data_IF_616344040250
#
_entry.id   IF_616344040250
#
_cell.length_a   1.000
_cell.length_b   1.000
_cell.length_c   1.000
_cell.angle_alpha   90.00
_cell.angle_beta   90.00
_cell.angle_gamma   90.00
#
_symmetry.space_group_name_H-M   'P 1'
#
loop_
_entity.id
_entity.type
_entity.pdbx_description
1 polymer ?
#
# COMPACT_ATOMS: atom_id res chain seq x y z
N UNK A 1 17.47 -22.54 8.69
CA UNK A 1 16.63 -22.33 9.90
C UNK A 1 17.74 -21.61 10.49
N UNK A 2 18.05 -20.56 11.17
CA UNK A 2 18.60 -19.91 11.41
C UNK A 2 17.69 -19.97 12.93
N UNK A 3 18.23 -20.05 14.03
CA UNK A 3 17.74 -20.08 14.93
C UNK A 3 17.94 -18.75 15.89
N UNK A 4 17.05 -17.92 16.10
CA UNK A 4 16.52 -17.03 16.33
C UNK A 4 17.52 -16.88 17.60
N UNK A 5 17.79 -17.61 18.49
CA UNK A 5 18.05 -17.72 19.81
C UNK A 5 19.05 -19.06 20.40
N UNK A 6 20.41 -19.42 20.03
CA UNK A 6 20.58 -20.68 20.00
C UNK A 6 20.46 -21.06 21.75
N UNK A 7 20.31 -20.30 22.70
CA UNK A 7 20.35 -20.91 23.94
C UNK A 7 18.37 -21.10 23.92
N UNK A 8 17.90 -20.32 25.62
CA UNK A 8 17.06 -20.02 25.83
C UNK A 8 16.50 -18.94 25.10
N UNK A 9 14.92 -18.91 24.65
CA UNK A 9 13.38 -18.07 24.34
C UNK A 9 13.89 -17.35 25.26
N UNK A 10 14.11 -15.66 24.71
CA UNK A 10 14.27 -14.57 25.49
C UNK A 10 12.89 -13.59 24.72
N UNK A 11 11.51 -13.88 25.68
CA UNK A 11 10.68 -13.48 25.80
C UNK A 11 10.37 -12.16 25.55
N UNK A 12 11.43 -11.55 26.81
CA UNK A 12 11.22 -9.90 27.08
C UNK A 12 11.79 -9.22 25.87
N UNK A 13 12.46 -9.92 24.58
CA UNK A 13 13.44 -9.03 23.50
C UNK A 13 12.42 -8.56 22.96
N UNK A 14 11.22 -9.63 22.34
CA UNK A 14 10.18 -9.50 21.22
C UNK A 14 9.24 -8.32 21.52
N UNK A 15 9.53 -7.18 21.17
CA UNK A 15 9.03 -5.57 21.58
C UNK A 15 7.76 -5.51 20.02
N UNK A 16 8.12 -6.15 18.89
CA UNK A 16 7.06 -5.85 17.75
C UNK A 16 6.74 -6.74 17.10
N UNK A 17 5.71 -7.16 17.10
CA UNK A 17 5.16 -8.17 16.11
C UNK A 17 4.20 -7.76 14.82
N UNK A 18 4.89 -7.51 13.38
CA UNK A 18 4.33 -6.46 12.51
C UNK A 18 3.61 -7.90 11.20
N UNK A 19 2.53 -8.03 11.56
CA UNK A 19 2.05 -8.74 10.36
C UNK A 19 0.58 -8.25 9.42
N UNK A 20 0.48 -9.07 8.49
CA UNK A 20 -0.56 -8.84 7.83
C UNK A 20 -1.71 -8.49 8.49
N UNK A 21 -3.18 -7.99 7.85
CA UNK A 21 -4.23 -7.89 8.57
C UNK A 21 -5.29 -9.24 8.54
N UNK A 22 -4.57 -9.67 7.95
CA UNK A 22 -6.02 -11.57 8.09
C UNK A 22 -5.88 -11.59 8.96
N UNK A 23 -7.55 -12.01 9.04
CA UNK A 23 -8.15 -12.40 10.65
C UNK A 23 -7.27 -13.62 11.27
N UNK A 24 -6.30 -14.57 10.60
CA UNK A 24 -5.73 -15.32 11.41
C UNK A 24 -4.28 -15.06 12.04
N UNK A 25 -3.66 -14.04 11.68
CA UNK A 25 -2.65 -13.20 11.57
C UNK A 25 -3.23 -12.26 12.79
N UNK A 26 -4.11 -11.72 13.03
CA UNK A 26 -4.36 -10.47 13.79
C UNK A 26 -4.25 -11.68 15.41
N UNK A 27 -5.65 -12.76 14.86
CA UNK A 27 -5.74 -13.84 16.31
C UNK A 27 -4.43 -14.59 16.46
N UNK A 28 -3.35 -14.59 16.22
CA UNK A 28 -2.51 -14.73 16.36
C UNK A 28 -1.81 -13.93 17.35
N UNK A 29 -1.49 -13.20 16.95
CA UNK A 29 -0.89 -11.82 17.30
C UNK A 29 -1.30 -11.37 18.99
N UNK A 30 -2.96 -11.73 19.20
CA UNK A 30 -3.47 -11.00 20.31
C UNK A 30 -3.20 -12.75 21.16
N UNK A 31 -2.75 -13.72 20.81
CA UNK A 31 -2.50 -14.81 21.37
C UNK A 31 -1.22 -14.89 21.68
N UNK A 32 -0.04 -14.45 20.81
CA UNK A 32 1.32 -14.29 21.24
C UNK A 32 1.51 -12.87 22.55
N UNK A 33 0.73 -11.76 22.69
CA UNK A 33 0.73 -11.07 23.44
C UNK A 33 1.07 -11.67 24.91
N UNK A 34 -0.08 -12.87 25.19
CA UNK A 34 0.00 -13.57 26.24
C UNK A 34 1.64 -14.55 26.94
N UNK A 35 2.41 -14.68 25.62
CA UNK A 35 3.59 -15.18 25.74
C UNK A 35 5.11 -13.94 25.86
N UNK A 36 4.35 -13.09 24.91
CA UNK A 36 5.46 -12.00 24.78
C UNK A 36 4.93 -10.34 25.21
N UNK A 37 4.56 -10.59 26.60
CA UNK A 37 3.94 -9.32 27.14
C UNK A 37 4.27 -8.05 27.23
N UNK A 38 5.81 -7.34 26.70
CA UNK A 38 6.18 -6.35 26.52
C UNK A 38 5.91 -6.41 24.83
N UNK A 39 5.39 -7.23 23.63
CA UNK A 39 4.81 -7.25 22.25
C UNK A 39 3.86 -6.23 22.11
N UNK A 40 4.27 -5.22 21.20
CA UNK A 40 3.06 -4.62 20.42
C UNK A 40 2.90 -5.27 19.13
N UNK A 41 1.89 -5.56 18.80
CA UNK A 41 0.94 -6.47 17.55
C UNK A 41 0.25 -4.91 16.44
N UNK A 42 0.96 -4.84 15.69
CA UNK A 42 0.45 -3.81 14.61
C UNK A 42 0.73 -4.15 13.37
N UNK A 43 -0.40 -3.83 12.62
CA UNK A 43 -0.52 -4.56 11.10
C UNK A 43 0.58 -3.71 10.02
N UNK A 44 0.28 -4.32 9.10
CA UNK A 44 1.15 -3.32 8.33
C UNK A 44 0.49 -2.26 7.46
N UNK A 45 1.02 -1.46 7.26
CA UNK A 45 0.93 -0.09 6.82
C UNK A 45 0.51 0.16 5.15
N UNK A 46 1.31 -0.70 4.60
CA UNK A 46 1.32 -0.64 3.33
C UNK A 46 0.18 -1.47 2.63
N UNK A 47 -0.08 -2.40 3.86
CA UNK A 47 -1.18 -3.60 3.02
C UNK A 47 -2.69 -2.91 3.77
N UNK A 48 -2.52 -1.97 4.58
CA UNK A 48 -3.65 -1.00 4.90
C UNK A 48 -4.11 0.55 3.65
N UNK A 49 -2.75 0.54 3.22
CA UNK A 49 -2.71 1.64 2.13
C UNK A 49 -3.42 0.23 0.71
N UNK A 50 -2.94 -0.93 0.39
CA UNK A 50 -3.21 -1.64 -0.40
C UNK A 50 -5.09 -1.65 -0.32
N UNK A 51 -5.55 -2.31 0.48
CA UNK A 51 -7.21 -2.57 0.80
C UNK A 51 -7.71 -0.52 0.39
N UNK A 52 -6.88 0.52 0.84
CA UNK A 52 -7.75 1.71 0.42
C UNK A 52 -7.65 1.63 -1.58
N UNK A 53 -6.53 1.63 -1.86
CA UNK A 53 -6.45 1.51 -2.95
C UNK A 53 -7.14 0.44 -4.14
N UNK A 54 -7.24 -0.48 -3.28
CA UNK A 54 -8.50 -1.52 -4.08
C UNK A 54 -10.00 -0.99 -3.86
N UNK A 55 -10.14 -0.38 -3.01
CA UNK A 55 -11.40 0.26 -3.08
C UNK A 55 -11.68 1.41 -3.65
N UNK A 56 -10.26 2.28 -4.23
CA UNK A 56 -10.97 3.20 -5.17
C UNK A 56 -10.66 2.52 -6.47
N UNK A 57 -10.03 1.54 -6.76
CA UNK A 57 -9.88 0.90 -8.24
C UNK A 57 -11.56 0.28 -8.20
N UNK A 58 -12.12 -0.17 -7.45
CA UNK A 58 -14.00 -0.43 -7.29
C UNK A 58 -14.85 0.36 -7.60
N UNK A 59 -14.62 1.54 -6.81
CA UNK A 59 -15.27 2.97 -7.28
C UNK A 59 -15.37 3.43 -8.43
N UNK A 60 -13.86 3.42 -9.06
CA UNK A 60 -13.93 3.93 -10.49
C UNK A 60 -13.94 2.80 -11.69
N UNK A 61 -14.89 1.85 -11.39
CA UNK A 61 -14.89 0.77 -12.71
C UNK A 61 -14.86 1.11 -13.84
N UNK A 62 -15.17 2.09 -14.65
CA UNK A 62 -15.15 2.90 -16.48
C UNK A 62 -13.47 2.95 -15.88
N UNK A 63 -12.52 3.50 -15.23
CA UNK A 63 -11.28 3.68 -15.64
C UNK A 63 -10.73 2.22 -15.45
N UNK A 64 -11.13 1.26 -14.54
CA UNK A 64 -10.47 -0.20 -14.20
C UNK A 64 -11.05 -0.78 -15.87
N UNK A 65 -11.84 -0.43 -16.32
CA UNK A 65 -12.20 -1.13 -17.66
C UNK A 65 -11.28 -0.78 -18.38
N UNK A 66 -11.38 0.61 -18.43
CA UNK A 66 -10.30 1.04 -19.56
C UNK A 66 -8.74 0.63 -19.98
N UNK A 67 -8.25 0.80 -18.09
CA UNK A 67 -6.87 0.17 -18.10
C UNK A 67 -7.10 -1.39 -18.90
N UNK A 68 -8.01 -1.86 -17.76
CA UNK A 68 -7.83 -3.67 -18.53
C UNK A 68 -7.73 -4.20 -20.02
N UNK A 69 -8.60 -3.45 -20.31
CA UNK A 69 -8.83 -3.70 -22.25
C UNK A 69 -7.58 -3.05 -22.94
N UNK A 70 -7.19 -1.95 -22.14
CA UNK A 70 -5.87 -1.32 -23.20
C UNK A 70 -4.96 -2.19 -22.84
N UNK A 71 -4.54 -2.67 -21.92
CA UNK A 71 -3.61 -3.29 -21.23
C UNK A 71 -3.47 -5.28 -21.57
N UNK A 72 -4.71 -5.41 -22.21
CA UNK A 72 -5.06 -7.02 -22.94
C UNK A 72 -4.47 -7.01 -24.23
N UNK A 73 -5.33 -5.75 -24.87
CA UNK A 73 -5.74 -5.58 -26.48
C UNK A 73 -5.09 -4.70 -27.34
N UNK A 74 -4.25 -3.90 -26.64
CA UNK A 74 -3.37 -2.98 -27.13
C UNK A 74 -1.97 -2.80 -26.60
N UNK A 75 -1.76 -2.76 -25.60
CA UNK A 75 -0.23 -2.78 -24.88
C UNK A 75 0.66 -4.51 -25.19
N UNK A 76 -0.09 -5.38 -25.29
CA UNK A 76 0.53 -6.65 -25.65
C UNK A 76 0.34 -6.92 -27.39
N UNK A 77 -0.11 -5.92 -27.99
CA UNK A 77 0.05 -6.03 -29.79
C UNK A 77 1.29 -5.49 -30.10
N UNK A 78 2.16 -6.05 -30.93
CA UNK A 78 3.42 -4.95 -31.27
C UNK A 78 2.91 -4.27 -32.60
N UNK A 79 1.83 -4.48 -33.52
CA UNK A 79 1.32 -3.45 -33.96
C UNK A 79 0.32 -2.67 -33.46
N UNK A 80 -0.12 -2.53 -31.98
CA UNK A 80 -1.14 -1.44 -31.66
C UNK A 80 -0.02 -0.74 -31.32
N UNK A 81 1.11 -1.40 -30.41
CA UNK A 81 2.10 -0.68 -29.97
C UNK A 81 2.55 0.27 -31.53
N UNK A 82 3.28 -0.26 -32.44
CA UNK A 82 3.27 0.47 -33.94
C UNK A 82 2.81 1.89 -34.24
N UNK A 83 1.12 1.48 -33.86
CA UNK A 83 0.24 2.65 -34.01
C UNK A 83 0.43 3.87 -33.41
N UNK A 84 0.44 3.67 -31.92
CA UNK A 84 1.02 4.45 -30.93
C UNK A 84 2.13 5.54 -31.03
N UNK A 85 3.21 5.27 -31.76
CA UNK A 85 4.45 5.22 -32.09
C UNK A 85 4.23 6.62 -33.61
N UNK A 86 3.24 5.81 -34.53
CA UNK A 86 3.12 6.53 -35.75
C UNK A 86 2.21 7.91 -35.63
N UNK A 87 1.01 7.90 -34.41
CA UNK A 87 0.17 9.06 -34.07
C UNK A 87 1.04 9.99 -33.14
N UNK A 88 1.78 9.43 -32.56
CA UNK A 88 2.83 10.47 -31.78
C UNK A 88 4.30 9.73 -31.66
N UNK A 89 5.31 10.02 -32.22
CA UNK A 89 6.66 9.17 -32.20
C UNK A 89 7.24 9.56 -31.00
N UNK A 90 6.97 10.57 -30.29
CA UNK A 90 7.61 10.80 -28.35
C UNK A 90 6.87 10.46 -27.09
N UNK A 91 5.39 9.81 -27.39
CA UNK A 91 4.73 9.03 -26.57
C UNK A 91 5.72 7.77 -25.58
N UNK A 92 5.34 8.06 -24.52
CA UNK A 92 5.43 5.89 -23.75
C UNK A 92 4.44 5.49 -24.14
N UNK A 93 4.45 4.07 -24.38
CA UNK A 93 3.46 2.97 -24.17
C UNK A 93 2.82 3.19 -22.77
N UNK A 94 1.53 3.28 -22.70
CA UNK A 94 0.96 3.20 -21.55
C UNK A 94 1.58 2.23 -20.45
N UNK A 95 1.67 2.11 -18.98
CA UNK A 95 2.34 1.41 -18.32
C UNK A 95 1.27 -0.18 -17.98
N UNK A 96 2.07 -0.93 -17.83
CA UNK A 96 1.48 -2.22 -17.89
C UNK A 96 0.92 -2.68 -16.19
N UNK A 97 -0.35 -2.50 -16.02
CA UNK A 97 -0.83 -2.47 -14.56
C UNK A 97 -0.90 -4.08 -13.76
N UNK A 98 0.40 -4.16 -12.80
CA UNK A 98 0.07 -5.29 -12.23
C UNK A 98 -0.99 -5.29 -11.07
N UNK A 99 -2.11 -6.55 -11.00
CA UNK A 99 -2.93 -6.68 -10.29
C UNK A 99 -2.30 -6.40 -8.83
N UNK A 100 -1.62 -6.90 -8.77
CA UNK A 100 -1.27 -7.32 -7.26
C UNK A 100 -0.38 -5.75 -6.40
N UNK A 101 -0.18 -4.92 -7.45
CA UNK A 101 0.51 -3.85 -7.16
C UNK A 101 -0.16 -2.62 -7.53
N UNK A 102 -1.67 -2.47 -7.22
CA UNK A 102 -1.86 -1.28 -6.91
C UNK A 102 -1.32 0.57 -7.90
N UNK A 103 -0.01 0.76 -6.97
CA UNK A 103 0.82 1.66 -7.73
C UNK A 103 0.73 1.89 -9.30
N UNK A 104 1.12 0.79 -9.66
CA UNK A 104 1.50 0.68 -11.67
C UNK A 104 -0.32 0.54 -12.09
N UNK A 105 -0.97 0.56 -10.99
CA UNK A 105 -2.90 1.09 -12.40
C UNK A 105 -3.30 2.54 -11.71
N UNK A 106 -2.36 3.12 -10.50
CA UNK A 106 -2.38 4.44 -10.34
C UNK A 106 -1.83 4.82 -11.28
N UNK A 107 -0.37 4.60 -11.71
CA UNK A 107 0.34 5.02 -13.41
C UNK A 107 -0.40 4.87 -14.10
N UNK A 108 -0.99 3.81 -14.36
CA UNK A 108 -1.88 4.12 -15.48
C UNK A 108 -2.81 4.59 -15.83
N UNK A 109 -3.56 4.84 -14.45
CA UNK A 109 -4.58 5.96 -14.56
C UNK A 109 -4.19 7.47 -15.19
N UNK A 110 -2.92 7.90 -14.38
CA UNK A 110 -2.45 9.03 -14.42
C UNK A 110 -2.44 8.93 -16.04
N UNK A 111 -1.62 8.44 -16.55
CA UNK A 111 -1.04 8.04 -17.46
C UNK A 111 -2.04 8.39 -18.55
N UNK A 112 -3.19 7.80 -19.04
CA UNK A 112 -4.70 8.38 -19.37
C UNK A 112 -5.05 9.46 -19.44
N UNK A 113 -5.16 9.81 -18.54
CA UNK A 113 -5.14 11.01 -17.92
C UNK A 113 -4.76 12.44 -18.73
N UNK A 114 -2.86 12.28 -18.87
CA UNK A 114 -2.33 12.96 -19.44
C UNK A 114 -2.27 12.98 -20.79
N UNK A 115 -2.39 11.89 -21.41
CA UNK A 115 -2.68 11.65 -22.87
C UNK A 115 -3.73 10.87 -23.35
N UNK A 116 -4.87 11.49 -22.54
CA UNK A 116 -6.42 11.26 -23.31
C UNK A 116 -6.87 11.26 -24.64
N UNK A 117 -6.49 12.12 -25.16
CA UNK A 117 -7.11 12.58 -26.40
C UNK A 117 -6.05 11.92 -27.41
N UNK A 118 -4.76 11.79 -27.40
CA UNK A 118 -3.82 10.88 -28.36
C UNK A 118 -4.24 9.16 -27.54
N UNK A 119 -4.56 8.58 -26.92
CA UNK A 119 -5.25 7.46 -26.54
C UNK A 119 -6.59 7.37 -27.58
N UNK A 120 -7.49 8.61 -27.25
CA UNK A 120 -9.09 8.35 -27.77
C UNK A 120 -8.44 8.63 -29.68
N UNK A 121 -7.15 9.02 -30.28
CA UNK A 121 -6.89 8.80 -31.35
C UNK A 121 -6.32 7.47 -32.08
N UNK A 122 -5.62 6.85 -31.37
CA UNK A 122 -4.97 5.67 -31.34
C UNK A 122 -6.50 4.58 -31.34
N UNK A 123 -7.10 4.87 -30.27
CA UNK A 123 -8.58 3.63 -30.12
C UNK A 123 -8.89 3.98 -31.51
N UNK A 124 -9.14 5.07 -32.13
CA UNK A 124 -10.01 5.06 -33.02
C UNK A 124 -9.23 4.97 -34.69
N UNK A 125 -8.40 5.09 -34.58
CA UNK A 125 -7.26 4.49 -35.51
C UNK A 125 -7.52 2.82 -36.00
N UNK A 126 -7.24 2.14 -35.04
CA UNK A 126 -7.91 0.89 -34.87
C UNK A 126 -9.24 0.60 -35.88
N UNK A 127 -8.70 -0.55 -36.32
CA UNK A 127 -10.01 -1.28 -37.43
C UNK A 127 -11.20 -1.76 -36.96
N UNK A 128 -12.73 -1.14 -37.43
CA UNK A 128 -13.93 -1.88 -36.44
C UNK A 128 -14.24 -3.25 -37.26
N UNK A 129 -13.15 -3.78 -38.22
CA UNK A 129 -13.54 -5.20 -38.84
C UNK A 129 -12.77 -6.57 -37.71
N UNK A 130 -12.16 -5.91 -36.82
CA UNK A 130 -10.92 -6.15 -35.70
C UNK A 130 -12.01 -6.17 -34.50
N UNK A 131 -11.95 -7.96 -34.63
CA UNK A 131 -12.38 -8.89 -32.89
C UNK A 131 -14.06 -7.61 -32.23
N UNK A 132 -14.33 -8.05 -31.28
CA UNK A 132 -14.99 -7.94 -30.47
C UNK A 132 -14.14 -7.52 -29.01
N UNK A 133 -12.99 -7.52 -28.80
CA UNK A 133 -12.04 -7.18 -28.20
C UNK A 133 -12.37 -5.43 -28.35
N UNK A 134 -11.78 -4.98 -29.83
CA UNK A 134 -11.45 -3.35 -30.13
C UNK A 134 -12.72 -3.10 -30.00
N UNK A 135 -14.11 -3.14 -30.60
CA UNK A 135 -15.69 -2.55 -29.75
C UNK A 135 -15.62 -2.13 -28.73
N UNK A 136 -15.51 -3.00 -27.56
CA UNK A 136 -15.23 -3.07 -26.10
C UNK A 136 -14.24 -1.47 -25.63
N UNK A 137 -13.00 -1.56 -26.00
CA UNK A 137 -12.15 -0.58 -25.79
C UNK A 137 -12.32 0.60 -26.54
N UNK A 138 -13.16 0.90 -27.61
CA UNK A 138 -13.79 2.02 -28.20
C UNK A 138 -15.18 2.21 -27.37
N UNK A 139 -15.66 1.64 -26.91
CA UNK A 139 -16.78 1.61 -25.77
C UNK A 139 -17.10 2.33 -24.40
N UNK A 140 -15.62 2.11 -24.22
CA UNK A 140 -14.91 2.61 -22.63
C UNK A 140 -14.76 3.74 -23.02
N UNK A 141 -13.95 4.65 -23.79
CA UNK A 141 -13.62 5.64 -23.90
C UNK A 141 -14.71 6.79 -24.43
N UNK A 142 -16.10 6.37 -25.09
CA UNK A 142 -17.09 6.96 -24.94
C UNK A 142 -18.03 6.85 -23.07
N UNK A 143 -17.71 6.27 -22.57
CA UNK A 143 -18.38 6.42 -21.12
C UNK A 143 -18.00 7.80 -20.61
N UNK A 144 -19.16 8.71 -20.78
CA UNK A 144 -20.12 9.82 -19.48
C UNK A 144 -19.06 10.01 -18.48
N UNK A 145 -18.55 10.73 -17.99
CA UNK A 145 -17.44 11.32 -16.71
C UNK A 145 -16.12 10.05 -16.95
N UNK A 146 -15.72 9.44 -18.34
CA UNK A 146 -14.23 8.90 -17.35
C UNK A 146 -13.21 9.99 -17.71
N UNK A 147 -13.43 10.95 -18.28
CA UNK A 147 -12.32 11.90 -18.27
C UNK A 147 -12.58 12.89 -16.74
N UNK A 148 -13.45 12.79 -15.66
CA UNK A 148 -14.15 13.75 -14.71
C UNK A 148 -13.05 12.71 -13.76
N UNK A 149 -13.22 11.06 -14.18
CA UNK A 149 -13.02 10.14 -12.86
C UNK A 149 -11.76 10.10 -13.47
N UNK A 150 -11.11 9.76 -14.29
CA UNK A 150 -9.09 10.42 -14.67
C UNK A 150 -8.78 11.67 -14.14
N UNK A 151 -9.46 12.57 -14.20
CA UNK A 151 -8.80 13.62 -13.26
C UNK A 151 -9.19 13.69 -11.97
N UNK A 152 -10.01 13.27 -11.63
CA UNK A 152 -10.40 12.98 -9.53
C UNK A 152 -9.18 12.23 -9.51
N UNK A 153 -9.00 10.89 -10.30
CA UNK A 153 -7.72 9.89 -9.36
C UNK A 153 -6.32 10.83 -9.88
N UNK A 154 -6.08 11.29 -10.44
CA UNK A 154 -5.02 12.33 -10.90
C UNK A 154 -4.25 12.91 -9.87
N UNK A 155 -5.74 13.82 -9.27
CA UNK A 155 -5.55 15.20 -8.51
C UNK A 155 -5.68 14.47 -7.18
N UNK A 156 -6.22 13.30 -6.91
CA UNK A 156 -6.32 12.90 -5.38
C UNK A 156 -5.99 11.39 -4.76
N UNK A 157 -5.68 11.18 -5.60
CA UNK A 157 -5.03 9.13 -5.10
C UNK A 157 -3.71 9.10 -6.28
N UNK A 158 -3.03 10.25 -6.53
CA UNK A 158 -1.41 10.23 -6.91
C UNK A 158 -0.77 10.09 -6.09
N UNK A 159 -1.34 10.86 -4.79
CA UNK A 159 0.00 10.73 -3.52
C UNK A 159 0.68 9.71 -3.06
N UNK A 160 -0.18 8.58 -3.22
CA UNK A 160 -0.23 7.07 -2.63
C UNK A 160 1.15 6.54 -3.55
N UNK A 161 1.31 6.87 -5.13
CA UNK A 161 2.15 6.01 -5.40
C UNK A 161 3.68 6.76 -4.56
N UNK A 162 3.99 8.33 -4.89
CA UNK A 162 5.16 8.30 -3.76
C UNK A 162 5.32 7.93 -2.04
N UNK A 163 3.94 7.86 -1.23
CA UNK A 163 3.61 7.23 -0.37
C UNK A 163 4.21 5.81 -0.59
N UNK A 164 4.20 4.95 -1.55
CA UNK A 164 4.48 3.48 -1.22
C UNK A 164 6.00 3.67 -1.67
N UNK A 165 6.46 4.55 -2.04
CA UNK A 165 8.07 4.06 -2.49
C UNK A 165 8.38 4.58 -0.92
N UNK A 166 8.00 5.85 -0.91
CA UNK A 166 8.59 6.15 1.15
C UNK A 166 8.52 5.16 1.87
N UNK A 167 7.34 4.51 1.91
CA UNK A 167 7.33 3.22 2.83
C UNK A 167 7.94 2.02 2.78
N UNK A 168 8.80 1.85 1.36
CA UNK A 168 9.41 0.46 1.12
C UNK A 168 10.96 0.92 1.24
N UNK A 169 11.25 2.21 1.44
CA UNK A 169 12.81 2.53 2.20
C UNK A 169 12.87 1.80 2.87
N UNK A 170 14.25 1.25 3.31
CA UNK A 170 15.33 0.18 3.94
C UNK A 170 15.13 1.25 5.03
N UNK A 171 15.00 0.74 6.56
CA UNK A 171 15.45 1.15 8.03
C UNK A 171 15.15 3.09 7.94
N UNK A 172 13.93 3.29 7.54
CA UNK A 172 13.08 4.47 7.60
C UNK A 172 12.60 4.73 8.99
N UNK A 173 13.00 5.24 9.80
CA UNK A 173 12.33 5.56 10.97
C UNK A 173 10.82 5.74 11.52
N UNK A 174 10.80 5.89 12.51
CA UNK A 174 9.33 5.93 13.10
C UNK A 174 8.45 6.85 12.68
N UNK A 175 9.35 7.58 12.76
CA UNK A 175 9.08 9.05 13.04
C UNK A 175 8.52 9.43 11.35
N UNK A 176 10.00 9.20 10.53
CA UNK A 176 9.35 9.54 9.27
C UNK A 176 8.22 8.52 8.24
N UNK A 177 8.02 7.37 8.94
CA UNK A 177 7.20 6.31 8.58
C UNK A 177 5.53 6.95 9.23
N UNK A 178 5.60 7.45 9.82
CA UNK A 178 4.34 8.40 10.39
C UNK A 178 3.95 9.63 9.59
N UNK A 179 4.92 9.97 9.21
CA UNK A 179 4.77 11.50 9.09
C UNK A 179 4.39 11.11 7.60
N UNK A 180 4.86 9.96 6.73
CA UNK A 180 4.23 10.16 5.27
C UNK A 180 2.62 8.85 5.63
N UNK A 181 2.33 8.23 6.75
CA UNK A 181 0.92 7.86 6.95
C UNK A 181 0.60 9.12 6.80
N UNK A 182 0.82 10.13 8.09
CA UNK A 182 -0.24 11.35 8.02
C UNK A 182 -0.23 11.65 6.81
N UNK A 183 0.21 12.20 5.99
CA UNK A 183 0.39 12.56 4.58
C UNK A 183 -1.06 12.39 4.29
N UNK A 184 -1.19 11.03 4.27
CA UNK A 184 -2.38 10.01 3.33
C UNK A 184 -3.52 10.73 4.51
N UNK A 185 -3.38 11.02 5.78
CA UNK A 185 -4.64 10.74 6.55
C UNK A 185 -5.23 12.31 5.85
N UNK A 186 -4.45 13.30 6.17
CA UNK A 186 -4.68 14.62 5.59
C UNK A 186 -4.65 14.90 4.25
N UNK A 187 -4.66 14.34 3.38
CA UNK A 187 -5.00 14.18 1.89
C UNK A 187 -6.60 13.62 1.86
N UNK A 188 -7.18 12.43 2.64
CA UNK A 188 -8.16 12.02 2.32
C UNK A 188 -9.13 13.13 3.14
N UNK A 189 -8.59 13.59 4.48
CA UNK A 189 -9.69 14.66 4.79
C UNK A 189 -9.99 15.47 4.31
N UNK A 190 -9.29 16.21 3.46
CA UNK A 190 -9.65 16.91 2.17
C UNK A 190 -10.63 16.80 0.95
N UNK A 191 -10.70 15.34 0.92
CA UNK A 191 -11.53 15.00 -0.10
C UNK A 191 -12.78 15.49 -0.10
N UNK A 192 -13.25 15.59 -1.12
CA UNK A 192 -14.55 16.63 -1.39
C UNK A 192 -15.60 15.06 -2.73
N UNK A 193 -17.20 15.28 -2.16
CA UNK A 193 -18.26 14.39 -3.18
C UNK A 193 -17.98 13.29 -2.38
N UNK A 194 -19.00 12.91 -2.78
CA UNK A 194 -19.92 11.67 -2.69
C UNK A 194 -18.71 10.02 -2.36
N UNK A 195 -17.77 10.22 -3.32
CA UNK A 195 -16.46 9.50 -3.72
C UNK A 195 -15.73 9.96 -2.75
N UNK A 196 -14.86 10.92 -2.36
CA UNK A 196 -14.16 11.41 -1.44
C UNK A 196 -14.79 10.76 -0.07
N UNK A 197 -15.93 11.28 0.45
CA UNK A 197 -16.73 10.62 1.98
C UNK A 197 -16.30 9.50 1.80
N UNK A 198 -16.50 8.51 1.25
CA UNK A 198 -17.01 7.10 1.21
C UNK A 198 -15.34 7.15 1.40
N UNK A 199 -14.08 7.00 0.58
CA UNK A 199 -12.46 6.87 0.44
C UNK A 199 -12.53 7.11 2.10
N UNK A 200 -12.66 8.65 2.89
CA UNK A 200 -12.20 8.73 3.99
C UNK A 200 -12.94 7.91 4.87
N UNK A 201 -14.04 7.87 5.03
CA UNK A 201 -14.72 6.42 5.91
C UNK A 201 -13.36 4.89 5.29
N UNK A 202 -13.57 4.65 4.66
CA UNK A 202 -12.61 3.36 4.44
C UNK A 202 -11.38 3.39 5.36
N UNK A 203 -10.70 4.83 4.71
CA UNK A 203 -9.38 4.66 5.52
C UNK A 203 -9.42 4.45 6.67
N UNK A 204 -10.05 5.67 7.62
CA UNK A 204 -10.84 5.60 9.25
C UNK A 204 -10.61 4.58 9.76
N UNK A 205 -12.30 3.53 8.99
CA UNK A 205 -11.87 1.91 9.50
C UNK A 205 -10.69 0.90 9.52
N UNK A 206 -10.13 1.02 7.94
CA UNK A 206 -8.78 0.30 8.34
C UNK A 206 -7.86 1.09 9.33
N UNK A 207 -7.35 2.32 9.42
CA UNK A 207 -6.74 2.35 10.48
C UNK A 207 -7.07 2.47 12.18
N UNK A 208 -8.40 2.10 11.96
CA UNK A 208 -8.66 2.35 13.05
C UNK A 208 -8.61 0.73 13.90
N UNK A 209 -8.81 0.07 13.10
CA UNK A 209 -8.71 -1.37 13.25
C UNK A 209 -7.51 -1.81 14.00
N UNK A 210 -6.44 -1.30 13.86
CA UNK A 210 -4.37 -0.83 13.86
C UNK A 210 -4.09 -0.23 14.90
N UNK A 211 -5.10 -1.12 16.09
CA UNK A 211 -4.55 -0.55 17.63
C UNK A 211 -2.80 -0.33 17.94
N UNK A 212 -1.78 -1.11 17.08
CA UNK A 212 -0.55 -1.41 17.56
C UNK A 212 0.08 0.02 16.46
N UNK A 213 -0.47 1.09 15.55
CA UNK A 213 0.27 1.60 15.04
C UNK A 213 -0.02 3.04 16.20
N UNK A 214 -1.71 3.08 16.68
CA UNK A 214 -1.98 4.41 17.78
C UNK A 214 -0.85 3.88 18.98
N UNK A 215 -0.32 2.54 19.49
CA UNK A 215 0.41 2.45 20.47
C UNK A 215 1.75 3.70 20.00
N UNK A 216 2.25 2.97 18.37
CA UNK A 216 3.63 3.11 18.11
C UNK A 216 3.34 4.82 18.08
N UNK A 217 2.66 5.62 17.54
CA UNK A 217 2.07 7.32 17.50
C UNK A 217 2.42 7.74 18.70
N UNK A 218 1.88 7.17 19.57
CA UNK A 218 1.90 7.51 21.48
C UNK A 218 3.48 7.42 22.08
N UNK A 219 4.26 6.33 21.67
CA UNK A 219 5.39 6.17 21.35
C UNK A 219 6.14 7.10 21.03
N UNK A 220 6.47 7.47 20.10
CA UNK A 220 7.25 8.64 19.29
C UNK A 220 6.41 9.74 20.01
N UNK A 221 5.70 10.46 20.29
CA UNK A 221 5.18 11.81 21.08
C UNK A 221 6.16 11.79 22.68
N UNK A 222 6.03 10.38 22.38
CA UNK A 222 6.94 10.33 24.35
C UNK A 222 8.31 10.97 23.65
N UNK A 223 8.60 9.92 23.08
CA UNK A 223 10.27 10.46 21.94
C UNK A 223 10.73 11.56 21.78
N UNK A 224 10.07 12.02 21.13
CA UNK A 224 9.88 13.13 21.06
C UNK A 224 9.62 14.63 21.86
N UNK A 225 9.10 14.15 23.52
CA UNK A 225 9.32 15.37 23.98
C UNK A 225 7.49 15.79 24.32
N UNK A 226 6.81 15.64 23.14
CA UNK A 226 5.40 15.70 22.76
C UNK A 226 4.58 15.76 23.97
N UNK A 227 4.59 14.09 24.60
CA UNK A 227 3.79 13.94 25.42
C UNK A 227 4.28 13.34 26.65
N UNK A 228 3.47 13.35 27.74
CA UNK A 228 3.86 13.11 28.81
C UNK A 228 3.16 11.65 28.96
N UNK A 229 3.94 10.69 30.21
CA UNK A 229 3.36 9.33 30.74
C UNK A 229 2.43 9.51 31.40
N UNK A 230 0.96 9.90 31.32
CA UNK A 230 0.16 9.97 32.43
C UNK A 230 -0.28 8.47 32.49
N UNK A 231 -0.50 7.64 32.03
CA UNK A 231 -1.29 6.08 32.33
C UNK A 231 -0.40 4.95 31.29
N UNK A 232 0.50 4.22 32.19
CA UNK A 232 1.18 3.06 31.60
C UNK A 232 0.09 1.94 30.95
N UNK A 233 -0.72 1.20 31.40
CA UNK A 233 -2.33 1.03 30.79
C UNK A 233 -2.35 0.84 29.25
N UNK A 234 -2.12 2.12 29.17
CA UNK A 234 -2.19 2.06 27.37
C UNK A 234 -0.91 1.40 26.99
N UNK A 235 -0.04 1.00 26.82
CA UNK A 235 1.48 -0.07 26.60
C UNK A 235 1.13 -1.18 26.50
N UNK A 236 2.06 -2.36 26.25
CA UNK A 236 2.00 -3.46 26.78
C UNK A 236 2.39 -3.59 28.42
N UNK A 237 1.69 -4.58 29.07
CA UNK A 237 1.68 -4.74 30.62
C UNK A 237 3.22 -4.64 31.29
N UNK A 238 4.38 -5.49 30.75
CA UNK A 238 5.80 -4.95 31.16
C UNK A 238 6.25 -4.10 30.56
N UNK A 239 5.88 -3.15 29.38
CA UNK A 239 6.43 -2.38 28.87
C UNK A 239 7.31 -1.02 29.99
N UNK A 240 8.68 -0.68 29.46
CA UNK A 240 9.42 0.46 30.55
C UNK A 240 9.78 1.12 29.64
N UNK A 241 9.88 2.61 30.17
CA UNK A 241 10.44 3.50 29.62
C UNK A 241 11.64 3.38 28.65
N UNK A 242 12.58 2.39 29.30
CA UNK A 242 13.72 1.81 28.47
C UNK A 242 13.59 1.15 27.64
N UNK A 243 12.19 0.42 27.12
CA UNK A 243 11.89 0.04 26.33
C UNK A 243 11.56 0.70 24.54
N UNK A 244 11.06 1.94 24.98
CA UNK A 244 10.65 2.87 24.16
C UNK A 244 11.76 3.50 22.93
N UNK A 245 12.97 2.66 23.48
CA UNK A 245 13.97 3.75 23.01
C UNK A 245 14.03 2.99 21.90
N UNK A 246 14.08 1.74 21.72
CA UNK A 246 14.20 0.43 20.69
C UNK A 246 13.10 0.73 19.71
N UNK A 247 11.89 1.41 19.81
CA UNK A 247 10.72 1.61 18.90
C UNK A 247 11.14 2.99 17.89
N UNK A 248 12.42 3.54 18.01
CA UNK A 248 12.80 4.53 17.47
C UNK A 248 12.92 4.22 15.70
N UNK A 249 13.19 2.78 15.31
CA UNK A 249 13.37 1.85 14.23
C UNK A 249 12.36 1.31 13.93
N UNK A 250 11.19 1.16 14.78
CA UNK A 250 10.20 0.67 14.80
C UNK A 250 9.84 0.60 13.30
N UNK A 251 9.44 -0.47 12.66
CA UNK A 251 9.24 -0.80 11.06
C UNK A 251 7.47 -0.67 11.41
N UNK A 252 6.63 0.03 10.37
CA UNK A 252 4.90 -0.07 9.83
C UNK A 252 5.08 -0.70 8.66
N UNK A 253 5.83 -1.34 8.22
CA UNK A 253 5.27 -2.11 6.75
C UNK A 253 6.53 -3.16 6.69
N UNK A 254 6.14 -4.28 5.80
CA UNK A 254 6.59 -5.55 5.88
C UNK A 254 7.56 -5.41 4.07
N UNK A 255 8.93 -5.39 4.08
CA UNK A 255 9.66 -5.22 3.04
C UNK A 255 9.30 -6.03 2.01
N UNK A 256 8.46 -6.81 1.79
CA UNK A 256 7.92 -8.11 0.95
C UNK A 256 7.05 -6.87 -0.20
N UNK A 257 6.93 -5.71 -0.37
CA UNK A 257 6.03 -5.00 -0.19
C UNK A 257 5.98 -5.41 -1.94
N UNK A 258 7.07 -5.48 -2.27
CA UNK A 258 8.38 -4.99 -3.71
C UNK A 258 8.57 -5.85 -4.39
N UNK A 259 8.73 -7.55 -4.03
CA UNK A 259 9.39 -8.91 -4.51
C UNK A 259 8.53 -10.21 -5.20
N UNK A 260 7.03 -9.89 -4.99
CA UNK A 260 5.93 -11.24 -5.00
C UNK A 260 5.86 -11.27 -6.34
N UNK A 261 6.63 -11.12 -7.06
CA UNK A 261 5.71 -11.26 -8.77
C UNK A 261 6.27 -12.09 -9.25
N UNK A 262 7.27 -13.26 -8.83
CA UNK A 262 7.19 -14.79 -9.27
C UNK A 262 7.44 -15.60 -8.09
N UNK A 263 6.18 -16.23 -7.46
CA UNK A 263 6.66 -17.78 -7.01
C UNK A 263 4.87 -17.78 -7.08
N UNK A 264 4.44 -18.79 -7.75
CA UNK A 264 2.97 -19.44 -7.85
C UNK A 264 3.86 -20.31 -7.99
N UNK A 265 4.04 -21.40 -6.29
CA UNK A 265 4.23 -23.08 -5.90
C UNK A 265 4.61 -22.03 -4.83
N UNK A 266 3.90 -22.13 -3.41
CA UNK A 266 3.80 -22.03 -2.38
C UNK A 266 3.44 -23.57 -1.79
N UNK A 267 5.01 -24.04 -1.82
CA UNK A 267 4.98 -25.22 -0.70
C UNK A 267 5.02 -24.34 0.35
N UNK A 268 4.45 -24.21 1.26
CA UNK A 268 4.52 -24.25 2.68
C UNK A 268 6.12 -24.09 2.99
N UNK A 269 6.74 -22.68 2.83
CA UNK A 269 7.95 -22.56 3.67
C UNK A 269 7.27 -21.52 4.55
N UNK A 270 6.89 -21.32 5.66
CA UNK A 270 7.06 -20.35 6.68
C UNK A 270 8.32 -19.48 6.77
N UNK A 271 7.70 -18.47 6.00
CA UNK A 271 8.97 -17.05 6.33
C UNK A 271 9.28 -17.40 8.25
N UNK A 272 10.09 -17.39 8.36
CA UNK A 272 10.66 -17.59 9.47
C UNK A 272 10.20 -15.97 10.39
N UNK A 273 9.88 -16.33 11.58
CA UNK A 273 9.36 -15.10 12.38
C UNK A 273 10.45 -14.30 12.68
N UNK A 274 11.44 -14.16 12.25
CA UNK A 274 12.89 -13.51 12.06
C UNK A 274 12.49 -12.18 11.21
N UNK A 275 11.98 -12.53 10.10
CA UNK A 275 11.40 -10.95 9.64
C UNK A 275 10.27 -10.14 9.78
N UNK A 276 10.00 -10.65 11.02
CA UNK A 276 8.22 -10.11 11.57
C UNK A 276 8.25 -9.21 12.75
N UNK A 277 9.47 -9.55 13.47
CA UNK A 277 9.91 -9.66 14.94
C UNK A 277 10.90 -8.26 15.08
N UNK A 278 10.48 -7.00 15.45
CA UNK A 278 11.37 -6.19 16.19
C UNK A 278 12.16 -6.34 17.65
N UNK A 279 13.12 -6.54 17.71
CA UNK A 279 13.88 -7.26 19.16
C UNK A 279 15.16 -6.19 19.41
N UNK A 280 15.01 -6.35 20.78
CA UNK A 280 16.02 -5.92 21.48
C UNK A 280 17.46 -6.00 20.56
N UNK A 281 18.46 -5.83 19.99
CA UNK A 281 19.51 -6.08 19.92
C UNK A 281 20.65 -5.72 20.70
N UNK A 282 21.46 -5.84 21.15
CA UNK A 282 22.81 -5.14 21.95
C UNK A 282 23.74 -4.89 21.13
N UNK A 283 23.76 -3.44 21.08
CA UNK A 283 24.97 -3.04 20.46
C UNK A 283 23.95 -2.22 19.00
N UNK A 284 24.70 -0.95 18.55
CA UNK A 284 25.32 0.28 19.01
C UNK A 284 24.36 1.04 19.12
N UNK A 285 24.11 1.79 20.42
CA UNK A 285 23.57 3.44 20.43
C UNK A 285 24.34 4.40 19.43
#
# INVERSE_FOLDING_TARGET
MIILWPGDIMYNNVLLFLSDAAPYTVKAGSVLKNLYTKMIHTTCSAHALQRIAEEIREQFNYVDELISNMKEKICKSPYHAALFKSIDPGIRLPPEPILTRWGTWLEAATYYCENFQITCNVINALDQNDEDSIKKVKLCVLKPGLENNLAYIKSNFQVFTTVVIKLQMKNLPLADSLTVIQEVKSKFQSLKGTQGKSMLFKLQKVFEKNEGIKILEKILNILEGEDEISDMSQFPEDNSCNDFVYFKYAQTTSVDFGLSGHFHRTKLCYPTIEEHLHLKTCGNI
#
